data_IF_103283982998
#
_entry.id   IF_103283982998
#
_cell.length_a   1.000
_cell.length_b   1.000
_cell.length_c   1.000
_cell.angle_alpha   90.00
_cell.angle_beta   90.00
_cell.angle_gamma   90.00
#
_symmetry.space_group_name_H-M   'P 1'
#
loop_
_entity.id
_entity.type
_entity.pdbx_description
1 polymer ?
#
# COMPACT_ATOMS: atom_id res chain seq x y z
N UNK A 1 -3.62 1.34 -17.38
CA UNK A 1 -4.47 1.70 -16.27
C UNK A 1 -4.62 2.90 -15.68
N UNK A 2 -4.16 3.78 -14.99
CA UNK A 2 -4.26 4.50 -14.27
C UNK A 2 -4.32 5.88 -15.19
N UNK A 3 -3.43 5.86 -15.88
CA UNK A 3 -4.07 7.04 -17.48
C UNK A 3 -5.33 7.17 -17.95
N UNK A 4 -6.03 5.75 -18.58
CA UNK A 4 -7.14 5.93 -18.67
C UNK A 4 -8.03 6.37 -17.68
N UNK A 5 -8.01 6.14 -16.44
CA UNK A 5 -8.71 6.10 -15.59
C UNK A 5 -8.58 7.94 -15.40
N UNK A 6 -7.60 8.35 -15.22
CA UNK A 6 -7.47 10.48 -14.79
C UNK A 6 -8.45 10.80 -16.41
N UNK A 7 -7.87 9.87 -17.83
CA UNK A 7 -8.73 10.51 -18.79
C UNK A 7 -10.28 10.06 -18.68
N UNK A 8 -10.73 8.91 -18.61
CA UNK A 8 -11.98 8.72 -18.05
C UNK A 8 -12.70 10.05 -17.21
N UNK A 9 -11.77 9.97 -16.06
CA UNK A 9 -12.65 10.97 -15.05
C UNK A 9 -12.57 12.36 -15.47
N UNK A 10 -11.71 12.55 -16.21
CA UNK A 10 -11.76 14.56 -16.38
C UNK A 10 -12.44 14.76 -17.55
N UNK A 11 -12.96 13.65 -18.71
CA UNK A 11 -14.10 13.93 -19.54
C UNK A 11 -15.23 12.98 -19.44
N UNK A 12 -15.45 12.55 -17.89
CA UNK A 12 -16.81 12.06 -17.55
C UNK A 12 -17.88 12.85 -18.28
N UNK A 13 -19.18 12.77 -18.86
CA UNK A 13 -20.02 13.64 -18.91
C UNK A 13 -21.41 13.09 -18.00
N UNK A 14 -20.87 11.78 -17.59
CA UNK A 14 -21.88 10.81 -17.24
C UNK A 14 -21.12 10.15 -15.81
N UNK A 15 -22.02 10.15 -14.71
CA UNK A 15 -21.35 9.56 -13.29
C UNK A 15 -21.30 8.10 -13.76
N UNK A 16 -21.61 6.91 -14.45
CA UNK A 16 -20.94 5.92 -15.16
C UNK A 16 -19.32 5.70 -15.97
N UNK A 17 -19.51 6.76 -16.35
CA UNK A 17 -18.10 7.35 -16.85
C UNK A 17 -17.18 7.10 -15.68
N UNK A 18 -17.26 8.14 -14.80
CA UNK A 18 -16.49 8.31 -13.61
C UNK A 18 -16.43 7.54 -12.51
N UNK A 19 -17.14 6.33 -12.70
CA UNK A 19 -17.34 4.94 -11.69
C UNK A 19 -16.28 4.22 -12.47
N UNK A 20 -16.64 3.91 -13.50
CA UNK A 20 -15.41 2.97 -14.76
C UNK A 20 -13.97 3.59 -14.18
N UNK A 21 -13.99 5.11 -14.80
CA UNK A 21 -12.06 5.46 -14.55
C UNK A 21 -11.97 4.95 -13.13
N UNK A 22 -12.56 5.03 -11.81
CA UNK A 22 -12.30 4.83 -10.77
C UNK A 22 -12.33 3.24 -10.32
N UNK A 23 -13.03 2.65 -11.30
CA UNK A 23 -12.69 0.97 -11.85
C UNK A 23 -11.39 1.32 -11.73
N UNK A 24 -10.88 1.64 -13.21
CA UNK A 24 -9.50 1.58 -13.78
C UNK A 24 -8.42 2.12 -12.95
N UNK A 25 -8.73 2.91 -11.97
CA UNK A 25 -8.07 3.40 -10.65
C UNK A 25 -7.25 2.53 -10.06
N UNK A 26 -8.74 1.40 -9.37
CA UNK A 26 -8.36 0.53 -8.25
C UNK A 26 -7.68 -0.38 -8.80
N UNK A 27 -8.32 -0.90 -10.01
CA UNK A 27 -7.31 -1.95 -10.14
C UNK A 27 -5.68 -1.74 -10.73
N UNK A 28 -5.58 -0.37 -11.33
CA UNK A 28 -3.86 0.18 -11.51
C UNK A 28 -3.41 -0.30 -10.24
N UNK A 29 -3.75 0.98 -9.31
CA UNK A 29 -3.61 0.49 -7.70
C UNK A 29 -2.92 -0.97 -7.33
N UNK A 30 -4.12 -1.38 -7.16
CA UNK A 30 -3.99 -3.06 -6.61
C UNK A 30 -2.66 -4.00 -7.24
N UNK A 31 -2.96 -3.89 -8.88
CA UNK A 31 -1.90 -3.98 -9.28
C UNK A 31 -0.52 -3.79 -8.89
N UNK A 32 -0.48 -2.65 -8.92
CA UNK A 32 0.96 -1.82 -8.51
C UNK A 32 1.29 -2.29 -7.18
N UNK A 33 0.11 -2.11 -6.46
CA UNK A 33 0.62 -2.32 -5.03
C UNK A 33 1.12 -3.96 -4.44
N UNK A 34 0.29 -5.23 -5.33
CA UNK A 34 1.07 -6.81 -5.65
C UNK A 34 2.38 -6.43 -6.14
N UNK A 35 2.51 -5.82 -7.15
CA UNK A 35 3.69 -6.44 -7.79
C UNK A 35 4.83 -5.31 -7.10
N UNK A 36 5.21 -4.15 -7.00
CA UNK A 36 6.17 -3.35 -6.32
C UNK A 36 6.17 -3.83 -4.83
N UNK A 37 5.42 -4.24 -4.02
CA UNK A 37 5.14 -4.79 -2.58
C UNK A 37 5.77 -6.46 -2.72
N UNK A 38 5.72 -6.88 -3.92
CA UNK A 38 6.23 -8.60 -3.85
C UNK A 38 7.79 -8.02 -4.75
N UNK A 39 7.92 -6.94 -5.22
CA UNK A 39 9.39 -6.64 -5.85
C UNK A 39 10.15 -6.29 -4.46
N UNK A 40 9.86 -6.05 -3.47
CA UNK A 40 10.50 -5.22 -2.53
C UNK A 40 11.57 -6.20 -1.70
N UNK A 41 10.84 -7.87 -1.91
CA UNK A 41 10.91 -8.91 -1.36
C UNK A 41 12.91 -9.07 -2.06
N UNK A 42 12.96 -8.91 -2.57
CA UNK A 42 14.40 -9.01 -4.13
C UNK A 42 15.47 -7.98 -3.53
N UNK A 43 14.95 -6.84 -2.59
CA UNK A 43 15.94 -5.83 -1.92
C UNK A 43 16.01 -5.82 -0.59
N UNK A 44 16.96 -5.16 -0.07
CA UNK A 44 17.32 -4.55 1.30
C UNK A 44 15.75 -4.56 2.40
N UNK A 45 15.94 -4.54 3.33
CA UNK A 45 15.22 -4.92 4.77
C UNK A 45 14.10 -3.49 4.59
N UNK A 46 14.77 -2.61 4.31
CA UNK A 46 15.07 -0.87 4.24
C UNK A 46 14.24 -0.36 3.12
N UNK A 47 13.88 -0.79 1.88
CA UNK A 47 13.05 -0.97 0.73
C UNK A 47 11.52 -0.56 1.61
N UNK A 48 11.35 -2.12 2.44
CA UNK A 48 9.78 -1.75 2.77
C UNK A 48 9.65 -0.52 3.28
N UNK A 49 10.83 0.22 4.68
CA UNK A 49 10.27 1.02 5.12
C UNK A 49 10.00 2.59 3.84
N UNK A 50 10.97 2.48 3.21
CA UNK A 50 11.20 3.40 1.93
C UNK A 50 9.64 3.08 1.24
N UNK A 51 9.27 2.08 0.85
CA UNK A 51 7.79 2.00 0.19
C UNK A 51 6.42 2.64 1.01
N UNK A 52 6.40 1.78 2.24
CA UNK A 52 5.59 2.62 3.49
C UNK A 52 5.61 4.05 3.77
N UNK A 53 6.83 4.76 3.90
CA UNK A 53 7.17 5.98 3.54
C UNK A 53 6.91 6.79 2.41
N UNK A 54 6.90 6.80 1.27
CA UNK A 54 7.11 7.06 0.23
C UNK A 54 5.22 7.41 -0.41
N UNK A 55 4.84 5.69 -0.21
CA UNK A 55 2.94 5.65 -0.76
C UNK A 55 2.29 6.72 0.29
N UNK A 56 2.98 7.03 1.87
CA UNK A 56 2.39 7.49 2.40
C UNK A 56 2.67 9.32 2.14
N UNK A 57 3.90 9.38 1.42
CA UNK A 57 4.17 10.82 1.23
C UNK A 57 3.93 11.17 -0.14
N UNK A 58 3.05 10.18 -1.40
CA UNK A 58 2.25 10.21 -2.44
C UNK A 58 1.10 10.52 -2.48
N UNK A 59 0.12 9.94 -1.27
CA UNK A 59 -0.71 10.56 -0.49
C UNK A 59 -0.98 11.68 0.09
N UNK A 60 0.15 12.13 0.34
CA UNK A 60 0.05 14.12 1.45
C UNK A 60 0.32 15.03 0.09
N UNK A 61 1.11 14.26 -0.88
CA UNK A 61 1.50 15.34 -2.10
C UNK A 61 0.50 15.68 -3.23
N UNK A 62 -0.40 14.35 -3.29
CA UNK A 62 -1.76 14.24 -4.01
C UNK A 62 -2.84 15.20 -3.49
N UNK A 63 -2.89 14.45 -2.67
CA UNK A 63 -4.10 16.04 -1.96
C UNK A 63 -3.77 17.22 -1.67
N UNK A 64 -2.29 17.82 -1.45
CA UNK A 64 -1.89 18.85 -1.29
C UNK A 64 -2.13 19.71 -2.85
N UNK A 65 -1.52 18.30 -4.00
CA UNK A 65 -1.63 19.08 -5.54
C UNK A 65 -2.79 19.56 -5.81
N UNK A 66 -4.11 18.37 -5.48
CA UNK A 66 -5.32 18.70 -5.90
C UNK A 66 -6.09 19.71 -5.14
N UNK A 67 -5.73 19.80 -4.08
CA UNK A 67 -6.07 21.11 -3.12
C UNK A 67 -5.44 22.27 -3.54
N UNK A 68 -4.40 22.52 -3.97
CA UNK A 68 -3.62 23.87 -4.09
C UNK A 68 -4.55 24.46 -5.69
N UNK A 69 -4.23 23.01 -6.24
CA UNK A 69 -4.60 23.69 -7.76
C UNK A 69 -6.16 24.07 -7.90
N UNK A 70 -7.50 23.21 -7.50
CA UNK A 70 -8.68 23.60 -6.88
C UNK A 70 -8.25 25.44 -5.72
N UNK A 71 -7.58 25.41 -5.33
CA UNK A 71 -7.85 26.75 -4.29
C UNK A 71 -7.30 28.11 -5.90
N UNK A 72 -6.24 27.56 -6.23
CA UNK A 72 -5.38 28.13 -7.26
C UNK A 72 -6.60 28.86 -8.67
N UNK A 73 -7.97 28.04 -8.26
CA UNK A 73 -9.42 28.43 -9.23
C UNK A 73 -9.03 27.45 -10.37
N UNK A 74 -8.19 26.38 -10.43
CA UNK A 74 -8.53 25.25 -11.78
C UNK A 74 -9.97 24.38 -11.24
N UNK A 75 -10.33 24.27 -12.58
CA UNK A 75 -11.20 23.34 -12.96
C UNK A 75 -10.98 21.81 -12.48
N UNK A 76 -11.92 21.22 -11.55
CA UNK A 76 -11.38 19.54 -11.27
C UNK A 76 -10.94 18.96 -12.36
N UNK A 77 -11.17 19.20 -13.48
CA UNK A 77 -11.06 18.37 -14.85
C UNK A 77 -9.56 18.89 -14.95
N UNK A 78 -9.42 20.10 -15.24
CA UNK A 78 -7.46 20.57 -15.76
C UNK A 78 -6.70 19.77 -14.32
N UNK A 79 -7.59 20.01 -13.17
CA UNK A 79 -6.66 19.54 -12.07
C UNK A 79 -6.12 17.59 -12.02
N UNK A 80 -7.66 17.04 -13.10
CA UNK A 80 -7.34 15.51 -13.05
C UNK A 80 -6.34 15.86 -13.82
N UNK A 81 -6.08 16.40 -15.30
CA UNK A 81 -5.37 16.21 -16.80
C UNK A 81 -4.39 16.21 -15.98
N UNK A 82 -3.71 17.99 -15.17
CA UNK A 82 -2.23 17.91 -14.64
C UNK A 82 -1.59 16.42 -14.09
N UNK A 83 -2.48 15.83 -13.47
CA UNK A 83 -1.96 14.71 -12.41
C UNK A 83 -2.10 13.80 -13.31
N UNK A 84 -1.78 13.22 -14.70
CA UNK A 84 -1.42 13.19 -15.75
C UNK A 84 0.27 12.83 -15.92
N UNK A 85 1.06 13.88 -14.96
CA UNK A 85 2.34 13.54 -14.37
C UNK A 85 2.81 12.37 -13.49
N UNK A 86 1.62 12.25 -12.43
CA UNK A 86 2.23 10.98 -12.15
C UNK A 86 2.69 9.72 -12.77
N UNK A 87 1.32 8.93 -13.38
CA UNK A 87 1.89 7.85 -13.86
C UNK A 87 2.94 7.81 -14.97
N UNK A 88 3.50 9.22 -15.73
CA UNK A 88 4.67 9.28 -16.33
C UNK A 88 5.74 8.91 -15.48
N UNK A 89 5.51 10.22 -14.54
CA UNK A 89 6.98 10.06 -13.56
C UNK A 89 7.28 8.60 -13.02
N UNK A 90 6.40 7.51 -12.38
CA UNK A 90 6.10 6.31 -12.28
C UNK A 90 7.09 5.28 -13.54
N UNK A 91 6.65 5.86 -14.56
CA UNK A 91 7.01 4.59 -15.38
C UNK A 91 8.36 5.04 -15.70
N UNK A 92 9.13 6.37 -15.78
CA UNK A 92 10.19 6.75 -16.05
C UNK A 92 11.12 6.04 -14.57
N UNK A 93 10.32 6.60 -13.42
CA UNK A 93 11.10 6.04 -12.25
C UNK A 93 11.60 4.57 -12.34
N UNK A 94 10.26 3.87 -13.00
CA UNK A 94 10.88 1.92 -13.13
C UNK A 94 11.43 1.90 -14.30
N UNK A 95 11.92 2.84 -15.05
CA UNK A 95 12.67 2.34 -16.25
C UNK A 95 14.07 2.77 -16.35
N UNK A 96 14.09 3.66 -15.54
CA UNK A 96 15.29 4.54 -15.56
C UNK A 96 16.03 4.83 -14.08
N UNK A 97 15.62 4.68 -13.27
CA UNK A 97 16.01 5.13 -11.70
C UNK A 97 15.96 3.53 -10.59
N UNK A 98 15.52 2.75 -10.92
CA UNK A 98 15.44 1.08 -10.70
C UNK A 98 16.01 0.14 -11.04
N UNK A 99 17.54 0.59 -10.78
CA UNK A 99 18.21 -0.93 -10.85
C UNK A 99 17.88 -2.40 -10.52
N UNK A 100 17.39 -3.04 -11.48
CA UNK A 100 17.19 -4.57 -11.53
C UNK A 100 18.25 -5.49 -10.29
N UNK A 101 18.35 -5.72 -9.66
CA UNK A 101 18.89 -6.79 -8.37
C UNK A 101 19.44 -7.92 -9.29
N UNK A 102 20.11 -8.62 -9.32
CA UNK A 102 20.71 -9.91 -9.63
C UNK A 102 20.15 -11.12 -9.40
N UNK A 103 19.23 -11.24 -8.62
CA UNK A 103 18.72 -12.05 -7.82
C UNK A 103 17.39 -12.10 -8.62
N UNK A 104 16.69 -10.76 -9.22
CA UNK A 104 15.38 -11.23 -9.99
C UNK A 104 15.94 -11.80 -10.80
N UNK A 105 14.68 -13.17 -11.27
CA UNK A 105 14.94 -13.97 -12.60
C UNK A 105 14.56 -13.42 -13.59
N UNK A 106 15.40 -12.75 -14.33
CA UNK A 106 15.41 -12.04 -15.51
C UNK A 106 15.06 -12.84 -16.70
N UNK A 107 14.11 -12.98 -18.07
CA UNK A 107 13.56 -13.86 -18.84
C UNK A 107 14.97 -13.61 -19.78
N UNK A 108 15.71 -14.38 -19.46
CA UNK A 108 16.46 -15.05 -20.67
C UNK A 108 15.53 -16.29 -21.20
N UNK A 109 15.64 -15.93 -22.21
CA UNK A 109 15.34 -16.58 -23.54
C UNK A 109 16.45 -18.31 -23.73
N UNK A 110 16.88 -19.42 -22.46
CA UNK A 110 17.58 -19.78 -22.60
C UNK A 110 17.15 -20.72 -23.46
N UNK A 111 17.55 -20.34 -24.90
CA UNK A 111 17.63 -21.34 -26.14
C UNK A 111 18.34 -22.87 -25.77
N UNK A 112 17.64 -23.68 -25.64
CA UNK A 112 18.44 -25.00 -25.38
C UNK A 112 18.85 -25.34 -26.50
N UNK A 113 20.28 -25.69 -26.07
CA UNK A 113 20.85 -26.21 -26.96
C UNK A 113 20.75 -27.65 -27.07
N UNK A 114 20.03 -28.44 -27.86
CA UNK A 114 19.81 -29.72 -28.36
C UNK A 114 21.39 -30.28 -28.45
N UNK A 115 22.37 -30.67 -27.44
CA UNK A 115 23.46 -31.18 -27.96
C UNK A 115 23.92 -32.55 -27.01
N UNK A 116 23.56 -33.97 -27.46
CA UNK A 116 23.95 -35.15 -27.26
C UNK A 116 24.09 -35.56 -25.64
N UNK A 117 23.21 -36.71 -25.31
CA UNK A 117 24.15 -37.31 -24.62
C UNK A 117 24.82 -38.24 -25.09
N UNK A 118 26.23 -37.86 -24.33
CA UNK A 118 27.58 -38.94 -24.40
C UNK A 118 28.71 -38.73 -23.43
N UNK A 119 29.13 -39.98 -22.83
CA UNK A 119 30.52 -40.23 -22.31
C UNK A 119 31.67 -39.41 -22.53
N UNK A 120 32.95 -39.67 -21.51
CA UNK A 120 33.19 -40.33 -20.67
C UNK A 120 34.38 -39.39 -19.79
N UNK A 121 34.70 -40.06 -19.04
CA UNK A 121 36.02 -40.05 -17.77
C UNK A 121 36.98 -39.11 -18.61
N UNK A 122 37.93 -37.92 -17.83
CA UNK A 122 39.02 -37.96 -17.42
C UNK A 122 39.60 -37.00 -16.26
N UNK A 123 40.73 -36.71 -15.57
CA UNK A 123 41.52 -36.34 -14.67
C UNK A 123 42.71 -35.06 -14.73
N UNK A 124 42.94 -34.45 -13.59
CA UNK A 124 43.86 -33.69 -13.54
C UNK A 124 44.11 -32.37 -14.31
N UNK A 125 45.08 -32.05 -13.14
CA UNK A 125 46.37 -31.78 -11.72
C UNK A 125 46.47 -30.87 -11.59
N UNK A 126 47.22 -31.03 -10.36
CA UNK A 126 47.47 -29.12 -9.18
C UNK A 126 48.95 -28.99 -9.89
N UNK A 127 48.53 -27.63 -9.20
CA UNK A 127 50.24 -26.92 -8.91
C UNK A 127 49.99 -25.46 -8.58
N UNK A 128 49.76 -24.47 -7.72
CA UNK A 128 50.41 -23.92 -6.62
C UNK A 128 51.31 -22.91 -7.05
N UNK A 129 51.28 -21.91 -5.88
CA UNK A 129 52.35 -20.83 -5.99
C UNK A 129 51.42 -19.94 -4.42
N UNK A 130 52.56 -19.67 -3.62
CA UNK A 130 51.52 -18.63 -2.13
C UNK A 130 52.31 -17.51 -2.87
N UNK A 131 51.58 -16.28 -1.89
CA UNK A 131 52.18 -16.34 -0.66
C UNK A 131 51.23 -14.81 -0.36
N UNK A 132 50.58 -14.54 1.04
CA UNK A 132 50.80 -13.67 2.33
C UNK A 132 50.21 -12.26 1.79
N UNK A 133 48.76 -11.93 2.08
CA UNK A 133 48.66 -11.72 3.70
C UNK A 133 47.36 -11.82 4.87
N UNK A 134 47.33 -12.19 5.64
CA UNK A 134 46.49 -11.91 6.84
C UNK A 134 46.28 -10.36 7.05
N UNK A 135 44.63 -10.31 8.21
CA UNK A 135 43.89 -11.04 8.13
C UNK A 135 43.25 -9.87 9.66
N UNK A 136 41.47 -10.17 9.07
CA UNK A 136 40.87 -9.16 10.91
C UNK A 136 39.49 -8.95 9.80
N UNK A 137 38.50 -9.90 9.44
CA UNK A 137 37.54 -10.33 10.10
C UNK A 137 36.46 -9.25 10.62
N UNK A 138 34.99 -9.50 10.64
CA UNK A 138 34.26 -10.18 10.60
C UNK A 138 33.04 -10.23 10.38
N UNK A 139 32.03 -9.79 9.29
CA UNK A 139 31.01 -10.81 8.88
C UNK A 139 31.28 -11.20 7.39
N UNK A 140 31.11 -12.18 6.38
CA UNK A 140 30.26 -12.09 5.09
C UNK A 140 29.48 -13.67 4.91
N UNK A 141 28.71 -13.99 5.64
CA UNK A 141 28.08 -14.88 5.43
C UNK A 141 27.70 -15.86 4.05
N UNK A 142 29.01 -16.05 3.16
CA UNK A 142 28.88 -16.98 2.40
C UNK A 142 27.67 -18.01 1.88
N UNK A 143 26.57 -17.52 1.67
CA UNK A 143 25.56 -18.55 1.61
C UNK A 143 25.92 -19.13 0.19
N UNK A 144 25.70 -20.69 0.20
CA UNK A 144 26.10 -21.37 -1.37
C UNK A 144 25.18 -21.05 -2.50
N UNK A 145 25.32 -21.47 -3.64
CA UNK A 145 24.77 -21.34 -4.33
C UNK A 145 23.53 -21.92 -4.79
N UNK A 146 22.65 -22.13 -4.50
CA UNK A 146 21.39 -22.60 -4.30
C UNK A 146 20.78 -22.39 -5.14
N UNK A 147 20.22 -23.03 -6.18
CA UNK A 147 19.57 -23.04 -7.26
C UNK A 147 18.38 -22.35 -7.09
N UNK A 148 18.25 -21.29 -6.81
CA UNK A 148 16.54 -20.25 -6.36
C UNK A 148 15.43 -20.49 -7.75
N UNK A 149 15.52 -21.92 -8.45
CA UNK A 149 13.74 -22.16 -8.62
C UNK A 149 12.97 -21.14 -8.28
N UNK A 150 12.19 -20.73 -8.94
CA UNK A 150 11.33 -20.51 -8.46
C UNK A 150 10.05 -21.65 -7.96
N UNK A 151 10.15 -22.75 -7.28
CA UNK A 151 9.20 -24.33 -7.09
C UNK A 151 8.03 -23.32 -6.53
N UNK A 152 7.12 -23.67 -7.51
CA UNK A 152 5.24 -23.23 -7.47
C UNK A 152 5.14 -23.47 -6.41
N UNK A 153 4.83 -22.62 -5.45
CA UNK A 153 4.47 -23.44 -3.89
C UNK A 153 2.98 -24.06 -4.34
N UNK A 154 2.84 -25.05 -3.53
CA UNK A 154 1.90 -25.87 -3.61
C UNK A 154 0.93 -25.65 -2.98
N UNK A 155 -0.87 -25.83 -3.17
CA UNK A 155 -1.81 -25.36 -2.87
C UNK A 155 -2.20 -25.62 -1.97
N UNK A 156 -1.52 -26.44 -1.11
CA UNK A 156 -1.59 -27.01 0.44
C UNK A 156 -0.80 -26.27 1.34
N UNK A 157 0.59 -26.23 1.11
CA UNK A 157 1.25 -25.22 1.48
C UNK A 157 0.84 -23.45 1.60
N UNK A 158 0.29 -23.23 0.28
CA UNK A 158 -0.63 -21.61 0.27
C UNK A 158 -1.17 -21.68 1.23
N UNK A 159 -2.35 -22.92 1.51
CA UNK A 159 -3.15 -22.75 2.45
C UNK A 159 -2.39 -22.69 3.91
N UNK A 160 -1.64 -23.33 4.14
CA UNK A 160 -0.93 -23.20 5.61
C UNK A 160 -0.56 -22.15 5.67
N UNK A 161 0.38 -21.33 4.95
CA UNK A 161 1.20 -19.78 5.26
C UNK A 161 -0.14 -19.05 5.43
N UNK A 162 -1.23 -19.25 4.50
CA UNK A 162 -2.99 -18.59 4.95
C UNK A 162 -3.14 -18.39 6.08
N UNK A 163 -3.29 -19.83 6.90
CA UNK A 163 -3.54 -20.06 8.03
C UNK A 163 -2.95 -19.23 9.19
N UNK A 164 -1.67 -19.19 8.78
CA UNK A 164 -0.54 -18.50 9.80
C UNK A 164 -0.85 -17.10 9.84
N UNK A 165 -1.24 -16.31 8.27
CA UNK A 165 -1.14 -15.05 8.42
C UNK A 165 -2.36 -14.81 9.08
N UNK A 166 -3.76 -15.55 8.74
CA UNK A 166 -5.56 -14.73 9.53
C UNK A 166 -4.55 -13.92 10.81
N UNK A 167 -3.57 -14.64 11.35
CA UNK A 167 -3.19 -13.42 12.62
C UNK A 167 -3.25 -12.17 12.84
N UNK A 168 -2.44 -11.91 11.15
CA UNK A 168 -2.34 -10.69 10.93
C UNK A 168 -3.47 -10.01 10.06
N UNK A 169 -3.69 -10.75 9.00
CA UNK A 169 -4.53 -9.97 8.15
C UNK A 169 -5.59 -9.71 8.65
N UNK A 170 -6.48 -10.52 8.95
CA UNK A 170 -8.14 -10.11 9.87
C UNK A 170 -7.95 -8.32 10.29
N UNK A 171 -6.83 -8.84 11.96
CA UNK A 171 -6.88 -7.37 12.59
C UNK A 171 -6.90 -6.31 11.72
N UNK A 172 -5.21 -6.28 10.51
CA UNK A 172 -5.37 -5.37 8.79
C UNK A 172 -6.41 -5.20 8.23
N UNK A 173 -7.56 -6.16 7.93
CA UNK A 173 -8.84 -5.97 7.03
C UNK A 173 -9.80 -5.23 7.95
N UNK A 174 -9.93 -4.98 9.57
CA UNK A 174 -10.57 -4.93 9.81
C UNK A 174 -10.60 -3.19 10.41
N UNK A 175 -9.04 -3.12 10.54
CA UNK A 175 -8.74 -1.87 10.66
C UNK A 175 -8.86 -1.03 9.41
N UNK A 176 -8.78 -1.42 8.20
CA UNK A 176 -8.44 -1.09 6.85
C UNK A 176 -10.41 -0.72 6.62
N UNK A 177 -11.32 -1.29 7.25
CA UNK A 177 -12.64 -1.37 7.36
C UNK A 177 -13.34 -0.69 7.75
N UNK A 178 -13.05 -0.09 9.28
CA UNK A 178 -13.16 0.86 9.95
C UNK A 178 -12.61 1.99 9.56
N UNK A 179 -11.25 2.48 9.33
CA UNK A 179 -10.73 3.70 8.32
C UNK A 179 -11.73 4.34 7.02
N UNK A 180 -11.89 3.13 6.20
CA UNK A 180 -12.68 3.32 4.97
C UNK A 180 -14.24 3.78 4.80
N UNK A 181 -14.78 3.08 5.76
CA UNK A 181 -16.09 3.64 6.50
C UNK A 181 -16.67 4.82 7.10
N UNK A 182 -15.35 5.59 7.28
CA UNK A 182 -15.10 6.70 8.17
C UNK A 182 -14.92 7.70 7.10
N UNK A 183 -13.82 7.07 6.08
CA UNK A 183 -13.65 8.43 5.33
C UNK A 183 -14.72 8.29 3.84
N UNK A 184 -15.37 7.59 3.43
CA UNK A 184 -16.74 6.98 2.42
C UNK A 184 -17.87 7.42 2.91
N UNK A 185 -18.18 6.86 4.34
CA UNK A 185 -19.12 7.06 4.68
C UNK A 185 -19.82 8.08 5.93
N UNK A 186 -18.57 8.64 6.30
CA UNK A 186 -19.09 9.58 7.91
C UNK A 186 -18.39 10.60 7.23
N UNK A 187 -17.35 11.21 6.09
CA UNK A 187 -17.01 12.54 6.82
C UNK A 187 -17.31 13.17 5.94
N UNK A 188 -18.13 12.91 4.75
CA UNK A 188 -19.03 13.45 3.66
C UNK A 188 -20.15 14.46 4.85
N UNK A 189 -20.61 13.82 5.61
CA UNK A 189 -21.87 14.05 6.50
C UNK A 189 -21.24 14.98 7.16
N UNK A 190 -20.21 15.05 7.61
CA UNK A 190 -19.80 16.14 9.05
C UNK A 190 -19.57 17.42 8.69
N UNK A 191 -20.82 17.82 7.99
CA UNK A 191 -20.44 19.38 8.03
C UNK A 191 -20.45 20.49 8.74
N UNK A 192 -19.71 21.84 8.60
CA UNK A 192 -20.08 23.04 9.90
C UNK A 192 -20.39 24.06 8.42
N UNK A 193 -21.88 24.09 8.99
CA UNK A 193 -22.49 25.41 8.14
C UNK A 193 -21.71 26.94 8.46
N UNK A 194 -21.21 27.14 9.51
CA UNK A 194 -21.27 28.27 10.24
C UNK A 194 -19.45 28.77 10.03
N UNK A 195 -18.72 27.95 9.12
CA UNK A 195 -17.31 28.43 9.21
C UNK A 195 -17.06 28.57 7.82
N UNK A 196 -15.85 29.44 7.72
CA UNK A 196 -15.11 30.24 6.50
C UNK A 196 -15.28 29.60 5.00
N UNK A 197 -14.94 27.75 5.31
CA UNK A 197 -14.82 27.04 4.29
C UNK A 197 -16.05 26.44 3.76
N UNK A 198 -16.08 26.23 2.47
CA UNK A 198 -17.04 25.78 1.40
C UNK A 198 -17.13 23.95 2.22
N UNK A 199 -18.67 23.48 2.15
CA UNK A 199 -18.47 21.84 2.38
C UNK A 199 -17.29 20.88 1.59
N UNK A 200 -17.59 21.40 -0.17
CA UNK A 200 -16.49 20.69 -0.75
C UNK A 200 -14.99 20.76 -0.08
N UNK A 201 -14.67 22.62 0.23
CA UNK A 201 -13.23 22.73 0.85
C UNK A 201 -13.39 21.68 2.37
N UNK A 202 -14.00 21.65 3.10
CA UNK A 202 -13.82 21.01 4.20
C UNK A 202 -13.59 19.58 4.12
N UNK A 203 -14.39 18.90 3.23
CA UNK A 203 -13.85 17.63 2.91
C UNK A 203 -12.63 17.35 2.54
N UNK A 204 -12.23 18.27 1.27
CA UNK A 204 -10.54 18.53 0.98
C UNK A 204 -9.69 18.60 2.20
N UNK A 205 -9.92 19.17 3.02
CA UNK A 205 -9.62 19.26 4.15
C UNK A 205 -8.91 18.27 5.04
N UNK A 206 -9.77 17.86 5.43
CA UNK A 206 -10.45 16.26 5.79
C UNK A 206 -9.58 15.25 5.25
N UNK A 207 -9.53 15.36 4.06
CA UNK A 207 -9.07 14.32 3.42
C UNK A 207 -7.11 14.90 3.18
N UNK A 208 -6.99 15.95 3.32
CA UNK A 208 -5.66 15.95 3.26
C UNK A 208 -5.27 15.84 4.58
N UNK A 209 -5.82 16.19 5.88
CA UNK A 209 -5.51 15.42 7.16
C UNK A 209 -5.13 14.22 7.82
N UNK A 210 -6.44 13.65 7.07
CA UNK A 210 -6.16 11.84 6.95
C UNK A 210 -4.35 11.59 6.33
N UNK A 211 -4.51 12.19 5.41
CA UNK A 211 -3.19 11.74 4.49
C UNK A 211 -2.08 12.31 5.27
N UNK A 212 -1.80 13.45 6.14
CA UNK A 212 -0.98 13.72 6.83
C UNK A 212 -0.93 12.88 8.03
N UNK A 213 -1.87 12.11 8.70
CA UNK A 213 -1.75 11.11 9.75
C UNK A 213 -1.55 10.18 9.16
N UNK A 214 -2.07 9.31 7.73
CA UNK A 214 -1.10 8.08 7.32
C UNK A 214 0.56 8.45 7.10
N UNK A 215 0.68 9.21 6.49
CA UNK A 215 2.43 9.54 6.14
C UNK A 215 3.04 9.48 7.59
N UNK A 216 2.79 10.50 8.39
CA UNK A 216 3.41 10.65 9.87
C UNK A 216 4.00 9.23 10.19
N UNK A 217 2.50 8.38 10.38
CA UNK A 217 2.55 7.06 10.79
C UNK A 217 3.47 6.20 10.16
N UNK A 218 3.34 5.80 8.90
CA UNK A 218 4.09 4.88 7.83
C UNK A 218 5.73 5.28 8.08
N UNK A 219 5.83 6.56 8.19
CA UNK A 219 7.05 7.04 8.51
C UNK A 219 7.73 6.45 9.96
N UNK A 220 6.81 6.71 10.80
CA UNK A 220 7.30 6.29 12.52
C UNK A 220 7.38 4.27 12.50
N UNK A 221 7.69 3.86 11.87
CA UNK A 221 8.26 2.26 11.73
C UNK A 221 9.59 2.04 12.13
N UNK A 222 10.57 3.18 11.64
CA UNK A 222 11.72 3.37 11.97
C UNK A 222 11.93 3.43 13.34
N UNK A 223 10.92 4.26 14.44
CA UNK A 223 11.14 4.58 15.41
C UNK A 223 10.29 3.87 16.77
N UNK A 224 9.07 3.74 16.19
CA UNK A 224 7.99 3.11 16.81
C UNK A 224 7.33 1.58 16.30
N UNK A 225 7.32 0.82 16.81
CA UNK A 225 6.96 -0.86 16.47
C UNK A 225 5.75 -1.51 17.69
N UNK A 226 4.81 -1.59 16.93
CA UNK A 226 3.45 -2.22 17.53
C UNK A 226 3.14 -3.27 17.62
N UNK A 227 3.73 -4.33 18.39
CA UNK A 227 3.27 -5.53 17.76
C UNK A 227 1.68 -6.50 17.81
N UNK A 228 1.24 -5.61 18.68
CA UNK A 228 -0.67 -5.78 18.89
C UNK A 228 -1.30 -5.30 18.00
N UNK A 229 -1.47 -5.54 17.13
CA UNK A 229 -2.39 -4.75 16.25
C UNK A 229 -4.09 -4.87 16.00
N UNK A 230 -4.15 -5.80 17.08
CA UNK A 230 -5.64 -5.86 17.88
C UNK A 230 -5.77 -4.49 18.26
N UNK A 231 -5.23 -3.86 19.28
CA UNK A 231 -5.10 -2.67 19.98
C UNK A 231 -5.70 -1.35 18.70
N UNK A 232 -4.82 -1.32 17.93
CA UNK A 232 -4.99 -0.22 16.64
C UNK A 232 -6.39 -1.11 15.77
N UNK A 233 -6.94 -1.94 15.97
CA UNK A 233 -7.98 -1.96 15.32
C UNK A 233 -9.17 -2.17 16.61
N UNK A 234 -9.10 -2.27 17.89
CA UNK A 234 -9.60 -1.80 18.68
C UNK A 234 -10.35 -0.26 18.64
N UNK A 235 -9.07 0.65 19.17
CA UNK A 235 -8.91 2.17 18.97
C UNK A 235 -9.46 2.42 17.51
N UNK A 236 -9.36 1.87 15.92
CA UNK A 236 -10.45 2.45 15.16
C UNK A 236 -11.74 2.21 15.25
N UNK A 237 -12.26 0.64 15.58
CA UNK A 237 -13.23 0.62 15.92
C UNK A 237 -14.64 1.66 16.77
N UNK A 238 -13.49 2.03 17.89
CA UNK A 238 -14.11 3.00 18.83
C UNK A 238 -13.97 4.04 18.00
N UNK A 239 -12.97 4.75 17.19
CA UNK A 239 -13.26 6.42 16.73
C UNK A 239 -14.41 6.02 15.49
N UNK A 240 -14.54 4.73 14.86
CA UNK A 240 -15.44 5.15 13.50
C UNK A 240 -17.03 4.77 14.52
N UNK A 241 -17.02 4.37 15.50
CA UNK A 241 -18.13 4.36 16.36
C UNK A 241 -18.85 5.35 16.92
N UNK A 242 -17.64 6.54 17.43
CA UNK A 242 -17.46 7.76 17.94
C UNK A 242 -17.95 8.83 16.96
N UNK A 243 -17.49 8.46 15.56
CA UNK A 243 -17.97 9.65 14.39
C UNK A 243 -19.67 9.03 13.76
N UNK A 244 -19.51 7.98 13.74
CA UNK A 244 -20.96 7.43 13.93
C UNK A 244 -21.71 8.32 14.50
N UNK A 245 -21.61 8.10 15.55
CA UNK A 245 -22.67 9.23 16.83
C UNK A 245 -22.66 10.46 16.58
N UNK A 246 -21.49 11.31 16.33
CA UNK A 246 -21.32 12.47 16.26
C UNK A 246 -22.20 12.88 14.32
N UNK A 247 -22.52 12.00 13.81
CA UNK A 247 -23.13 12.48 12.23
C UNK A 247 -24.85 12.36 13.00
N UNK A 248 -24.79 10.96 13.62
CA UNK A 248 -26.58 10.74 13.99
C UNK A 248 -26.84 11.91 15.04
N UNK A 249 -26.21 12.20 15.86
CA UNK A 249 -26.46 13.67 17.55
C UNK A 249 -26.05 14.85 16.67
N UNK A 250 -25.15 15.12 15.69
CA UNK A 250 -24.71 16.30 15.21
C UNK A 250 -24.02 16.98 16.43
N UNK A 251 -23.54 16.47 17.26
CA UNK A 251 -22.88 16.90 18.36
C UNK A 251 -21.54 17.59 19.02
N UNK A 252 -20.99 17.51 17.77
CA UNK A 252 -19.73 18.09 17.67
C UNK A 252 -19.37 19.66 17.59
N UNK A 253 -18.79 20.27 18.31
CA UNK A 253 -19.11 21.44 18.40
C UNK A 253 -18.14 22.39 17.64
N UNK A 254 -16.68 22.12 17.00
CA UNK A 254 -16.01 22.40 15.92
C UNK A 254 -15.24 21.89 15.15
N UNK A 255 -14.61 22.17 13.72
CA UNK A 255 -14.18 21.63 12.52
C UNK A 255 -12.56 21.36 13.09
N UNK A 256 -11.92 22.45 13.75
CA UNK A 256 -10.61 21.71 14.50
C UNK A 256 -10.47 20.42 15.30
N UNK A 257 -11.84 20.10 16.21
CA UNK A 257 -11.72 18.83 16.50
C UNK A 257 -12.21 17.03 16.07
N UNK A 258 -12.95 17.91 15.04
CA UNK A 258 -12.71 16.94 13.71
C UNK A 258 -11.57 16.40 13.18
N UNK A 259 -10.51 17.61 12.55
CA UNK A 259 -9.51 17.35 12.31
C UNK A 259 -8.59 16.67 13.21
N UNK A 260 -8.63 16.78 14.30
CA UNK A 260 -7.60 16.04 15.47
C UNK A 260 -7.99 14.86 15.34
N UNK A 261 -9.01 14.41 15.06
CA UNK A 261 -9.68 13.03 15.06
C UNK A 261 -9.26 12.24 13.82
N UNK A 262 -9.36 12.90 12.49
CA UNK A 262 -9.02 12.71 11.45
C UNK A 262 -7.67 11.99 11.03
N UNK A 263 -6.62 13.04 12.16
CA UNK A 263 -5.12 13.18 11.92
C UNK A 263 -5.19 11.70 12.73
N UNK A 264 -5.56 11.49 13.70
CA UNK A 264 -5.91 10.25 14.64
C UNK A 264 -6.03 8.78 13.90
N UNK A 265 -6.92 9.14 13.22
CA UNK A 265 -7.39 8.01 12.36
C UNK A 265 -6.71 7.81 11.42
N UNK A 266 -5.77 8.51 10.53
CA UNK A 266 -5.00 8.20 9.40
C UNK A 266 -3.51 7.57 10.49
N UNK A 267 -3.29 7.99 11.82
CA UNK A 267 -2.20 7.61 12.59
C UNK A 267 -2.45 6.15 12.66
N UNK A 268 -3.81 5.87 13.19
CA UNK A 268 -4.24 3.96 13.19
C UNK A 268 -3.85 3.46 12.14
N UNK A 269 -4.64 3.56 10.76
CA UNK A 269 -4.31 3.14 9.60
C UNK A 269 -3.07 3.09 9.06
N UNK A 270 -2.13 3.95 9.34
CA UNK A 270 -0.75 3.92 8.61
C UNK A 270 -0.27 2.97 9.48
N UNK A 271 -0.21 3.17 10.62
CA UNK A 271 0.49 2.29 11.94
C UNK A 271 0.06 0.65 11.65
N UNK A 272 -1.23 0.66 11.64
CA UNK A 272 -1.42 -1.39 11.31
C UNK A 272 -0.83 -1.64 10.14
N UNK A 273 -0.99 -1.01 9.14
CA UNK A 273 -0.40 -0.51 7.57
C UNK A 273 1.32 -1.56 7.82
N UNK A 274 1.83 -0.64 8.54
CA UNK A 274 3.42 -0.85 8.24
C UNK A 274 3.89 -1.98 9.10
N UNK A 275 3.13 -1.71 10.47
CA UNK A 275 3.37 -2.79 11.04
C UNK A 275 3.01 -4.10 10.72
N UNK A 276 1.93 -4.48 10.48
CA UNK A 276 1.95 -6.04 9.67
C UNK A 276 2.34 -6.19 9.00
N UNK A 277 2.94 -5.75 7.42
CA UNK A 277 4.17 -5.89 6.52
C UNK A 277 5.32 -5.81 7.45
N UNK A 278 5.67 -5.22 7.59
CA UNK A 278 6.67 -5.33 9.19
C UNK A 278 7.66 -6.61 9.65
N UNK A 279 6.21 -6.95 10.56
CA UNK A 279 6.32 -8.49 11.08
C UNK A 279 6.00 -9.67 9.91
N UNK A 280 5.24 -9.48 9.50
CA UNK A 280 5.36 -10.67 7.86
C UNK A 280 6.62 -10.89 7.31
N UNK A 281 7.02 -9.69 6.91
CA UNK A 281 8.24 -9.91 6.55
C UNK A 281 9.57 -10.04 7.56
N UNK A 282 9.23 -10.35 8.75
CA UNK A 282 10.40 -10.41 9.95
C UNK A 282 10.00 -12.19 10.40
N UNK A 283 8.27 -12.70 10.05
CA UNK A 283 8.48 -13.81 10.70
C UNK A 283 8.07 -14.99 9.75
N UNK A 284 8.04 -14.47 8.56
CA UNK A 284 7.48 -15.47 7.37
C UNK A 284 8.80 -16.16 6.59
N UNK A 285 9.44 -17.40 6.98
CA UNK A 285 10.57 -17.73 5.75
C UNK A 285 10.60 -17.16 4.30
N UNK A 286 11.61 -16.79 4.31
CA UNK A 286 11.88 -16.52 2.40
C UNK A 286 11.60 -17.07 1.57
N UNK A 287 11.03 -18.44 1.42
CA UNK A 287 10.09 -18.80 0.54
C UNK A 287 8.78 -18.67 0.47
N UNK A 288 8.26 -18.13 1.42
CA UNK A 288 6.94 -17.74 1.39
C UNK A 288 6.46 -16.49 1.78
N UNK A 289 7.81 -15.67 2.14
CA UNK A 289 7.53 -14.02 2.12
C UNK A 289 6.92 -13.13 1.33
N UNK A 290 7.27 -13.79 -0.55
CA UNK A 290 6.39 -13.06 -1.64
C UNK A 290 4.59 -13.66 -1.35
N UNK A 291 4.78 -14.32 -1.51
CA UNK A 291 3.17 -14.85 -1.45
C UNK A 291 2.11 -14.56 0.29
N UNK A 292 3.32 -14.63 0.95
CA UNK A 292 2.50 -13.60 2.48
C UNK A 292 2.00 -12.09 2.52
N UNK A 293 3.11 -11.41 1.76
CA UNK A 293 3.17 -9.81 1.37
C UNK A 293 1.92 -10.13 0.69
N UNK A 294 1.92 -10.65 -0.42
CA UNK A 294 0.69 -10.53 -1.58
C UNK A 294 -0.37 -10.50 -1.16
N UNK A 295 -0.72 -12.17 -0.15
CA UNK A 295 -1.88 -12.49 0.23
C UNK A 295 -2.35 -11.39 1.29
N UNK A 296 -1.13 -10.17 2.10
CA UNK A 296 -1.66 -9.66 2.85
C UNK A 296 -2.38 -8.73 2.42
N UNK A 297 -1.89 -7.69 1.36
CA UNK A 297 -2.41 -6.87 0.62
C UNK A 297 -4.11 -7.21 -0.14
N UNK A 298 -4.64 -8.31 0.16
CA UNK A 298 -5.60 -8.92 -0.31
C UNK A 298 -6.80 -8.57 0.65
N UNK A 299 -6.40 -8.24 1.80
CA UNK A 299 -6.76 -8.66 3.04
C UNK A 299 -7.44 -7.37 3.37
N UNK A 300 -6.66 -6.28 3.49
CA UNK A 300 -6.72 -4.80 3.80
C UNK A 300 -7.73 -4.22 2.32
N UNK A 301 -7.39 -4.74 1.09
CA UNK A 301 -8.29 -4.49 0.13
C UNK A 301 -9.91 -4.93 -0.06
N UNK A 302 -9.91 -6.30 0.87
CA UNK A 302 -11.47 -6.81 0.82
C UNK A 302 -11.82 -5.90 2.03
N UNK A 303 -11.05 -5.35 3.15
CA UNK A 303 -11.80 -5.20 4.47
C UNK A 303 -12.20 -3.43 3.44
N UNK A 304 -11.41 -2.85 2.88
CA UNK A 304 -11.92 -1.46 1.74
C UNK A 304 -13.13 -1.95 0.88
N UNK A 305 -13.15 -3.02 0.29
CA UNK A 305 -14.51 -3.39 -0.74
C UNK A 305 -15.43 -3.58 -0.06
N UNK A 306 -15.53 -3.99 1.04
CA UNK A 306 -16.89 -4.07 2.41
C UNK A 306 -17.11 -2.89 2.93
N UNK A 307 -16.22 -1.58 3.57
CA UNK A 307 -16.49 -0.93 4.20
C UNK A 307 -17.22 0.44 3.15
N UNK A 308 -16.61 0.43 1.79
CA UNK A 308 -17.49 1.07 0.05
C UNK A 308 -18.68 0.45 0.61
N UNK A 309 -19.09 -1.07 0.58
CA UNK A 309 -20.08 -1.45 0.56
C UNK A 309 -21.31 -1.03 1.51
N UNK A 310 -20.82 -1.16 2.80
CA UNK A 310 -21.36 -0.57 3.93
C UNK A 310 -22.15 0.91 4.06
N UNK A 311 -21.11 1.31 4.07
CA UNK A 311 -20.97 2.95 3.63
C UNK A 311 -22.44 3.50 2.56
N UNK A 312 -22.22 2.82 1.43
CA UNK A 312 -23.79 2.77 0.53
C UNK A 312 -24.82 2.39 1.21
N UNK A 313 -25.30 1.98 1.78
CA UNK A 313 -26.12 1.59 2.81
C UNK A 313 -26.36 3.19 4.44
N UNK A 314 -25.10 3.44 4.78
CA UNK A 314 -25.34 4.28 5.46
C UNK A 314 -25.29 5.66 5.39
N UNK A 315 -24.84 5.84 4.06
CA UNK A 315 -24.97 6.99 3.40
C UNK A 315 -26.82 7.10 2.97
N UNK A 316 -27.36 6.46 2.37
CA UNK A 316 -28.64 5.80 1.96
C UNK A 316 -29.46 6.20 3.09
N UNK A 317 -29.03 5.58 4.22
CA UNK A 317 -30.04 5.84 5.20
C UNK A 317 -30.12 7.11 5.70
N UNK A 318 -28.69 7.41 5.88
CA UNK A 318 -28.96 9.37 6.49
C UNK A 318 -29.56 10.22 5.14
N UNK A 319 -29.06 10.20 4.11
CA UNK A 319 -30.23 10.49 3.00
C UNK A 319 -31.60 10.60 3.01
N UNK A 320 -32.03 9.69 3.64
CA UNK A 320 -33.05 9.62 3.98
C UNK A 320 -34.70 10.06 5.09
N UNK A 321 -33.50 10.21 6.24
CA UNK A 321 -33.92 10.99 7.61
C UNK A 321 -34.22 12.72 7.34
#
# INVERSE_FOLDING_TARGET
MTVASFLLVSFSSAVWQSILGVIFASFGAGLGELSFLSLSVFFNRSVLEGWGSGTGGAGVAGALLYSGLIQAGLSPRVTVLVMLVVPFSMLISYWCLLVPPPSLPQWSRKEVPHAALGSEEEQGLMEESEEDKEESEEEEERSPAVDRRSESLTCREKKQVIKGLLKFMFPLGLVYFAEYFINQGLLELLFFPNFFLSHADQYRWYQTTYQFGVFFSRSSLRCVKIRRLWILTFLQWVNAAFLLLAVSFLFLPSFWLVLVIIFYEGLLGGAAYVNTFHFISKETESRHREFAMAAASVGDSLGIALAAFAAFFVHRYFCSL
#
